data_IF_843807318816
#
_entry.id   IF_843807318816
#
_cell.length_a   1.000
_cell.length_b   1.000
_cell.length_c   1.000
_cell.angle_alpha   90.00
_cell.angle_beta   90.00
_cell.angle_gamma   90.00
#
_symmetry.space_group_name_H-M   'P 1'
#
loop_
_entity.id
_entity.type
_entity.pdbx_description
1 polymer ?
#
# COMPACT_ATOMS: atom_id res chain seq x y z
N UNK A 1 8.95 13.24 22.75
CA UNK A 1 8.37 14.80 22.20
C UNK A 1 7.18 14.71 22.67
N UNK A 2 6.97 15.50 23.95
CA UNK A 2 6.09 15.81 24.95
C UNK A 2 6.23 17.57 24.69
N UNK A 3 5.40 18.17 23.89
CA UNK A 3 5.93 19.73 23.59
C UNK A 3 4.40 20.26 23.31
N UNK A 4 3.92 21.27 24.00
CA UNK A 4 2.62 22.60 23.58
C UNK A 4 2.17 22.82 21.94
N UNK A 5 3.38 22.92 21.43
CA UNK A 5 3.73 23.01 20.03
C UNK A 5 3.83 21.87 19.07
N UNK A 6 2.62 21.82 17.92
CA UNK A 6 2.88 20.56 17.11
C UNK A 6 4.31 20.68 16.15
N UNK A 7 5.35 19.45 15.98
CA UNK A 7 6.60 19.93 14.62
C UNK A 7 5.89 19.55 13.34
N UNK A 8 6.54 20.72 12.23
CA UNK A 8 6.32 19.81 11.22
C UNK A 8 6.37 18.66 10.70
N UNK A 9 6.10 17.85 9.96
CA UNK A 9 6.59 16.20 9.62
C UNK A 9 7.77 16.61 8.36
N UNK A 10 7.32 17.36 7.76
CA UNK A 10 8.34 17.83 6.23
C UNK A 10 9.74 18.85 7.10
N UNK A 11 10.52 18.73 6.50
CA UNK A 11 11.84 19.74 6.33
C UNK A 11 12.76 19.36 7.56
N UNK A 12 11.63 18.61 8.77
CA UNK A 12 12.67 18.28 10.12
C UNK A 12 12.85 17.00 10.15
N UNK A 13 14.22 16.76 9.77
CA UNK A 13 14.89 15.54 9.89
C UNK A 13 15.09 15.51 11.24
N UNK A 14 15.36 15.88 12.43
CA UNK A 14 15.43 16.07 13.46
C UNK A 14 14.22 15.51 14.55
N UNK A 15 13.47 15.64 14.14
CA UNK A 15 12.19 14.96 14.27
C UNK A 15 12.04 13.47 14.06
N UNK A 16 12.83 12.53 13.61
CA UNK A 16 12.55 10.94 13.31
C UNK A 16 13.84 10.53 14.27
N UNK A 17 14.53 11.18 14.99
CA UNK A 17 15.47 10.97 15.99
C UNK A 17 14.80 10.98 17.29
N UNK A 18 14.12 12.19 17.29
CA UNK A 18 13.21 12.71 18.67
C UNK A 18 12.10 11.20 18.83
N UNK A 19 11.22 10.80 17.59
CA UNK A 19 9.79 9.77 17.21
C UNK A 19 11.27 8.18 17.59
N UNK A 20 12.39 8.13 17.00
CA UNK A 20 12.97 6.95 17.57
C UNK A 20 14.21 6.90 17.70
N UNK A 21 14.73 7.02 18.68
CA UNK A 21 15.79 7.54 19.69
C UNK A 21 16.80 5.76 19.63
N UNK A 22 15.68 4.86 19.64
CA UNK A 22 16.21 3.27 19.80
C UNK A 22 16.73 3.31 18.40
N UNK A 23 16.11 3.73 16.99
CA UNK A 23 16.72 3.37 15.95
C UNK A 23 17.71 4.22 15.42
N UNK A 24 17.36 5.42 16.18
CA UNK A 24 18.55 6.20 15.28
C UNK A 24 19.53 6.54 16.71
N UNK A 25 20.18 6.13 17.40
CA UNK A 25 20.92 6.55 18.92
C UNK A 25 22.14 7.49 19.03
N UNK A 26 22.60 7.96 17.41
CA UNK A 26 23.53 8.95 17.19
C UNK A 26 23.01 9.88 16.12
N UNK A 27 21.93 10.08 16.39
CA UNK A 27 21.17 11.32 15.57
C UNK A 27 21.49 11.32 14.20
N UNK A 28 22.20 10.61 13.22
CA UNK A 28 22.33 10.78 12.07
C UNK A 28 21.80 9.19 11.50
N UNK A 29 21.64 9.34 9.83
CA UNK A 29 21.08 8.43 8.87
C UNK A 29 19.56 8.24 8.89
N UNK A 30 18.95 9.81 9.71
CA UNK A 30 17.79 10.38 9.81
C UNK A 30 17.28 10.34 8.26
N UNK A 31 15.44 10.54 7.94
CA UNK A 31 14.83 10.77 6.36
C UNK A 31 15.22 12.23 6.23
N UNK A 32 15.64 12.37 5.03
CA UNK A 32 15.25 14.05 4.56
C UNK A 32 17.13 14.73 5.64
N UNK A 33 18.08 14.46 6.39
CA UNK A 33 18.54 14.55 6.55
C UNK A 33 19.56 15.72 5.82
N UNK A 34 19.63 16.60 5.56
CA UNK A 34 20.69 17.11 4.47
C UNK A 34 22.12 17.68 5.51
N UNK A 35 22.02 17.67 6.91
CA UNK A 35 23.02 18.25 7.75
C UNK A 35 24.32 17.39 7.41
N UNK A 36 24.27 16.11 6.73
CA UNK A 36 25.12 15.38 6.70
C UNK A 36 25.75 15.44 5.70
N UNK A 37 26.04 16.78 5.10
CA UNK A 37 27.55 16.90 4.16
C UNK A 37 28.75 17.01 4.28
N UNK A 38 29.02 15.21 3.66
CA UNK A 38 30.41 15.36 4.22
C UNK A 38 30.92 15.44 2.75
N UNK A 39 31.56 16.22 2.50
CA UNK A 39 32.38 17.18 2.04
C UNK A 39 32.08 17.40 0.57
N UNK A 40 31.90 18.73 0.25
CA UNK A 40 31.36 19.14 -0.99
C UNK A 40 32.18 18.61 -2.35
N UNK A 41 32.81 17.59 -2.57
CA UNK A 41 33.58 16.68 -3.77
C UNK A 41 32.49 16.06 -4.02
N UNK A 42 31.36 15.29 -3.18
CA UNK A 42 30.62 14.12 -3.83
C UNK A 42 29.08 14.58 -3.57
N UNK A 43 28.79 15.12 -4.95
CA UNK A 43 27.22 15.60 -4.47
C UNK A 43 25.85 14.79 -4.33
N UNK A 44 26.06 14.62 -3.17
CA UNK A 44 25.03 14.19 -2.35
C UNK A 44 23.42 14.44 -3.34
N UNK A 45 23.12 13.09 -3.54
CA UNK A 45 21.43 13.21 -4.49
C UNK A 45 20.26 13.45 -3.22
N UNK A 46 19.97 13.77 -3.18
CA UNK A 46 18.63 13.47 -2.36
C UNK A 46 17.63 12.55 -2.65
N UNK A 47 17.70 11.34 -1.95
CA UNK A 47 16.89 10.58 -1.53
C UNK A 47 15.65 10.68 -0.70
N UNK A 48 14.57 9.99 -2.24
CA UNK A 48 12.74 10.24 -1.79
C UNK A 48 13.20 9.42 -0.43
N UNK A 49 11.67 9.89 0.11
CA UNK A 49 11.94 9.13 1.63
C UNK A 49 10.88 8.25 1.46
N UNK A 50 10.02 7.59 0.55
CA UNK A 50 9.52 6.15 0.40
C UNK A 50 11.24 4.99 -0.20
N UNK A 51 12.02 5.92 -0.86
CA UNK A 51 13.12 4.52 -0.55
C UNK A 51 13.92 4.80 0.15
N UNK A 52 14.28 5.83 0.98
CA UNK A 52 15.23 5.60 2.31
C UNK A 52 14.38 5.33 2.85
N UNK A 53 13.16 5.00 3.47
CA UNK A 53 12.17 3.98 4.58
C UNK A 53 12.39 2.45 3.77
N UNK A 54 12.19 2.53 2.37
CA UNK A 54 12.52 0.91 2.04
C UNK A 54 13.76 0.46 2.39
N UNK A 55 15.26 1.24 2.09
CA UNK A 55 16.47 0.43 2.73
C UNK A 55 16.09 0.30 4.17
N UNK A 56 15.90 1.33 4.71
CA UNK A 56 16.05 1.30 6.54
C UNK A 56 15.42 -0.18 6.73
N UNK A 57 14.23 -0.63 6.05
CA UNK A 57 13.34 -1.97 6.31
C UNK A 57 14.40 -2.75 5.62
N UNK A 58 14.58 -2.47 4.17
CA UNK A 58 15.65 -4.07 3.90
C UNK A 58 16.61 -3.86 4.61
N UNK A 59 17.41 -3.01 5.14
CA UNK A 59 19.04 -2.92 5.73
C UNK A 59 19.56 -2.77 6.74
N UNK A 60 20.41 -3.35 7.00
CA UNK A 60 21.06 -3.49 8.66
C UNK A 60 20.71 -5.09 9.03
N UNK A 61 21.96 -5.60 9.91
CA UNK A 61 21.78 -7.17 10.27
C UNK A 61 20.74 -7.44 11.64
N UNK A 62 20.23 -6.45 12.32
CA UNK A 62 19.30 -6.93 13.10
C UNK A 62 17.78 -6.58 12.93
N UNK A 63 17.40 -6.32 11.68
CA UNK A 63 16.06 -6.03 11.51
C UNK A 63 15.37 -5.19 12.47
N UNK A 64 15.97 -4.60 13.15
CA UNK A 64 15.69 -3.16 14.35
C UNK A 64 13.86 -2.62 13.63
N UNK A 65 14.42 -2.06 12.43
CA UNK A 65 13.23 -1.08 11.76
C UNK A 65 12.01 -1.77 11.39
N UNK A 66 12.31 -3.33 11.19
CA UNK A 66 11.14 -4.19 10.23
C UNK A 66 10.46 -4.57 11.62
N UNK A 67 11.08 -4.91 13.17
CA UNK A 67 10.27 -4.88 14.01
C UNK A 67 10.20 -3.76 15.47
N UNK A 68 9.86 -2.83 14.72
CA UNK A 68 9.93 -1.44 15.61
C UNK A 68 8.21 -1.43 15.57
N UNK A 69 8.25 -1.26 17.07
CA UNK A 69 6.21 -1.04 17.16
C UNK A 69 5.85 -0.09 16.59
N UNK A 70 6.30 0.94 16.37
CA UNK A 70 6.21 2.07 15.81
C UNK A 70 5.93 2.51 14.17
N UNK A 71 7.39 1.93 13.87
CA UNK A 71 7.96 2.99 13.13
C UNK A 71 7.38 2.87 12.07
N UNK A 72 7.07 1.79 11.31
CA UNK A 72 5.96 1.48 9.64
C UNK A 72 4.85 1.74 10.03
N UNK A 73 4.36 1.57 11.23
CA UNK A 73 2.81 2.30 10.94
C UNK A 73 2.54 3.97 11.01
N UNK A 74 3.82 4.70 11.88
CA UNK A 74 4.06 5.96 11.51
C UNK A 74 4.26 6.72 10.15
N UNK A 75 5.78 5.87 9.61
CA UNK A 75 6.33 6.11 8.31
C UNK A 75 5.26 6.18 7.47
N UNK A 76 4.29 4.99 7.09
CA UNK A 76 3.21 4.88 6.31
C UNK A 76 2.42 5.36 6.18
N UNK A 77 2.18 6.47 7.40
CA UNK A 77 0.99 7.10 7.67
C UNK A 77 1.50 8.97 7.56
N UNK A 78 2.72 9.10 7.38
CA UNK A 78 3.52 9.87 7.21
C UNK A 78 3.69 9.96 5.28
N UNK A 79 4.35 9.18 4.73
CA UNK A 79 3.87 8.87 3.28
C UNK A 79 2.82 8.98 2.64
N UNK A 80 1.78 8.25 3.28
CA UNK A 80 0.44 8.29 2.74
C UNK A 80 -0.25 10.05 2.90
N UNK A 81 -0.26 10.72 4.15
CA UNK A 81 -0.42 12.11 4.60
C UNK A 81 0.15 13.15 3.28
N UNK A 82 1.40 12.28 3.50
CA UNK A 82 2.02 13.89 2.22
C UNK A 82 1.76 13.62 0.88
N UNK A 83 1.47 12.61 0.21
CA UNK A 83 0.78 12.35 -1.28
C UNK A 83 -0.54 12.42 -1.20
N UNK A 84 -1.56 12.68 -0.34
CA UNK A 84 -2.98 12.33 -0.05
C UNK A 84 -2.42 14.36 -0.71
N UNK A 85 -2.11 15.32 0.33
CA UNK A 85 -1.92 16.41 0.90
C UNK A 85 -1.53 16.92 -0.96
N UNK A 86 -0.41 16.23 -1.17
CA UNK A 86 0.16 16.67 -2.47
C UNK A 86 -0.62 16.47 -4.05
N UNK A 87 -1.84 15.42 -3.32
CA UNK A 87 -2.74 15.26 -4.64
C UNK A 87 -3.68 16.35 -4.61
N UNK A 88 -4.29 16.84 -3.08
CA UNK A 88 -5.39 17.81 -2.94
C UNK A 88 -4.30 19.15 -3.21
N UNK A 89 -3.52 19.78 -2.90
CA UNK A 89 -2.97 20.82 -3.55
C UNK A 89 -2.79 20.90 -5.45
N UNK A 90 -2.74 19.70 -5.72
CA UNK A 90 -2.92 19.91 -7.39
C UNK A 90 -3.92 20.11 -7.82
N UNK A 91 -5.04 19.77 -7.39
CA UNK A 91 -6.16 19.23 -7.24
C UNK A 91 -7.27 21.34 -7.18
N UNK A 92 -6.66 21.61 -6.11
CA UNK A 92 -7.42 22.75 -5.89
C UNK A 92 -6.37 23.85 -6.78
N UNK A 93 -5.40 23.55 -7.77
CA UNK A 93 -4.18 24.86 -8.30
C UNK A 93 -5.19 24.56 -9.70
N UNK A 94 -6.15 23.20 -10.26
CA UNK A 94 -6.48 23.61 -11.37
C UNK A 94 -7.63 24.47 -12.02
N UNK A 95 -7.59 24.49 -12.84
CA UNK A 95 -8.45 25.81 -13.98
C UNK A 95 -10.06 25.31 -13.27
N UNK A 96 -10.42 23.64 -13.12
CA UNK A 96 -12.25 23.30 -13.30
C UNK A 96 -12.45 23.48 -11.77
N UNK A 97 -11.36 23.73 -10.70
CA UNK A 97 -11.69 23.95 -9.16
C UNK A 97 -13.00 25.21 -8.81
N UNK A 98 -13.09 25.73 -9.59
CA UNK A 98 -13.95 27.16 -9.34
C UNK A 98 -15.19 26.54 -9.39
N UNK A 99 -15.47 25.85 -10.22
CA UNK A 99 -17.00 24.21 -10.76
C UNK A 99 -16.93 23.80 -9.29
N UNK A 100 -15.68 23.25 -8.90
CA UNK A 100 -16.44 22.37 -7.68
C UNK A 100 -16.91 23.66 -6.52
N UNK A 101 -16.77 24.70 -6.24
CA UNK A 101 -17.07 25.40 -5.07
C UNK A 101 -18.67 25.72 -5.72
N UNK A 102 -18.64 26.05 -7.22
CA UNK A 102 -20.27 26.42 -7.43
C UNK A 102 -21.04 25.02 -7.65
N UNK A 103 -20.51 24.15 -7.26
CA UNK A 103 -21.22 22.71 -7.34
C UNK A 103 -22.12 22.44 -6.18
N UNK A 104 -20.76 23.06 -4.74
CA UNK A 104 -20.39 22.82 -3.30
C UNK A 104 -22.10 23.59 -3.35
N UNK A 105 -22.32 24.78 -3.42
CA UNK A 105 -23.26 25.54 -3.26
C UNK A 105 -24.69 25.09 -3.88
N UNK A 106 -24.56 24.48 -4.32
CA UNK A 106 -26.05 23.93 -4.95
C UNK A 106 -26.63 22.40 -4.34
N UNK A 107 -25.34 21.91 -3.53
CA UNK A 107 -25.80 20.44 -3.09
C UNK A 107 -26.28 21.15 -1.29
N UNK A 108 -27.50 20.34 -1.18
CA UNK A 108 -27.50 20.26 0.67
C UNK A 108 -27.60 18.87 1.78
N UNK A 109 -27.68 19.17 2.41
CA UNK A 109 -27.80 18.06 2.48
C UNK A 109 -28.90 16.82 2.94
N UNK A 110 -29.88 17.51 2.77
CA UNK A 110 -31.17 16.78 2.28
C UNK A 110 -31.24 15.95 0.95
N UNK A 111 -30.62 16.83 0.00
CA UNK A 111 -29.80 16.52 -1.52
C UNK A 111 -29.00 14.92 -1.28
N UNK A 112 -27.93 15.04 -0.59
CA UNK A 112 -27.15 14.03 0.23
C UNK A 112 -28.30 12.82 0.22
N UNK A 113 -28.69 13.00 1.10
CA UNK A 113 -29.52 12.40 1.92
C UNK A 113 -30.60 11.13 0.71
N UNK A 114 -31.19 12.66 0.50
CA UNK A 114 -32.22 11.67 -0.69
C UNK A 114 -31.65 10.64 -1.72
N UNK A 115 -30.55 11.52 -1.94
CA UNK A 115 -29.60 10.65 -3.45
C UNK A 115 -28.77 9.38 -2.70
N UNK A 116 -28.53 9.48 -1.86
CA UNK A 116 -28.15 8.01 -1.14
C UNK A 116 -29.27 7.06 -1.10
N UNK A 117 -29.68 7.45 -0.78
CA UNK A 117 -31.46 6.29 -0.67
C UNK A 117 -31.70 5.82 -1.64
N UNK A 118 -31.85 7.30 -3.00
CA UNK A 118 -32.30 6.69 -3.98
C UNK A 118 -31.10 5.53 -4.79
N UNK A 119 -29.56 6.10 -4.96
CA UNK A 119 -28.60 4.89 -5.14
C UNK A 119 -28.53 3.64 -4.19
N UNK A 120 -29.28 3.57 -3.59
CA UNK A 120 -29.39 2.42 -2.32
C UNK A 120 -30.49 1.27 -3.18
N UNK A 121 -31.34 1.84 -3.20
CA UNK A 121 -32.72 1.67 -3.84
C UNK A 121 -31.88 1.16 -5.29
N UNK A 122 -31.42 1.81 -6.12
CA UNK A 122 -31.18 1.30 -7.32
C UNK A 122 -29.77 1.85 -7.86
N UNK A 123 -28.50 1.43 -8.01
CA UNK A 123 -27.57 1.67 -8.73
C UNK A 123 -27.61 2.41 -10.04
N UNK A 124 -28.11 2.45 -10.39
CA UNK A 124 -28.92 3.16 -11.74
C UNK A 124 -29.81 4.10 -11.75
N UNK A 125 -29.59 4.77 -11.17
CA UNK A 125 -30.78 5.82 -10.76
C UNK A 125 -29.84 6.73 -11.36
N UNK A 126 -30.97 7.74 -11.88
CA UNK A 126 -30.32 8.85 -13.00
C UNK A 126 -30.89 9.81 -11.78
N UNK A 127 -29.84 11.06 -11.83
CA UNK A 127 -29.91 12.33 -11.41
C UNK A 127 -31.06 13.09 -11.77
N UNK A 128 -32.47 13.23 -11.14
CA UNK A 128 -33.13 14.29 -11.61
C UNK A 128 -33.20 15.73 -10.91
N UNK A 129 -32.79 16.14 -9.89
CA UNK A 129 -32.73 17.43 -9.50
C UNK A 129 -31.65 17.60 -9.79
N UNK A 130 -31.36 19.39 -9.85
CA UNK A 130 -30.19 20.19 -9.76
C UNK A 130 -29.05 19.74 -9.15
N UNK A 131 -29.57 19.82 -7.60
CA UNK A 131 -28.78 19.22 -6.36
C UNK A 131 -28.35 17.66 -6.77
N UNK A 132 -29.15 16.89 -7.19
CA UNK A 132 -28.85 15.60 -7.33
C UNK A 132 -27.88 15.73 -9.03
N UNK A 133 -27.72 16.23 -9.71
CA UNK A 133 -26.80 16.51 -10.73
C UNK A 133 -25.49 17.06 -10.05
N UNK A 134 -25.96 18.14 -9.34
CA UNK A 134 -24.71 18.74 -8.81
C UNK A 134 -23.51 17.83 -7.85
N UNK A 135 -24.37 17.20 -6.93
CA UNK A 135 -24.11 15.76 -6.33
C UNK A 135 -23.26 14.90 -6.82
N UNK A 136 -23.79 14.22 -8.12
CA UNK A 136 -23.25 13.43 -9.16
C UNK A 136 -22.01 13.69 -9.75
N UNK A 137 -21.97 15.34 -10.51
CA UNK A 137 -20.76 15.74 -11.02
C UNK A 137 -19.87 15.84 -9.55
N UNK A 138 -20.33 16.11 -8.60
CA UNK A 138 -19.28 16.38 -7.52
C UNK A 138 -18.59 15.34 -7.27
N UNK A 139 -18.88 14.27 -6.65
CA UNK A 139 -18.47 12.90 -6.82
C UNK A 139 -17.31 12.75 -7.79
N UNK A 140 -17.63 12.66 -9.47
CA UNK A 140 -16.45 12.81 -10.17
C UNK A 140 -15.49 13.31 -10.36
N UNK A 141 -14.91 14.47 -9.14
CA UNK A 141 -14.14 15.12 -8.91
C UNK A 141 -13.87 14.81 -8.06
N UNK A 142 -14.19 14.83 -6.93
CA UNK A 142 -14.02 13.50 -5.69
C UNK A 142 -13.68 12.03 -5.90
N UNK A 143 -13.87 11.72 -7.03
CA UNK A 143 -12.84 10.41 -7.51
C UNK A 143 -11.70 10.66 -8.51
N UNK A 144 -11.80 11.89 -8.56
CA UNK A 144 -10.85 11.90 -9.97
C UNK A 144 -9.24 12.53 -8.81
N UNK A 145 -9.91 13.20 -7.18
CA UNK A 145 -8.57 13.47 -6.24
C UNK A 145 -8.39 12.18 -5.50
N UNK A 146 -9.37 11.15 -5.17
CA UNK A 146 -8.88 9.62 -4.54
C UNK A 146 -8.37 9.03 -5.13
N UNK A 147 -8.18 9.41 -7.04
CA UNK A 147 -7.27 7.89 -7.31
C UNK A 147 -6.32 7.74 -7.43
N UNK A 148 -5.81 8.62 -7.15
CA UNK A 148 -4.24 8.10 -6.76
C UNK A 148 -3.94 7.51 -4.93
N UNK A 149 -5.14 7.48 -4.38
CA UNK A 149 -4.93 7.57 -2.97
C UNK A 149 -5.33 5.26 -3.18
N UNK A 150 -4.14 4.95 -2.44
CA UNK A 150 -4.09 3.44 -2.21
C UNK A 150 -5.47 3.09 -1.59
N UNK A 151 -6.29 1.87 -1.82
CA UNK A 151 -7.37 1.26 -1.14
C UNK A 151 -8.42 2.42 -1.68
N UNK A 152 -8.51 3.73 -2.67
CA UNK A 152 -9.57 4.21 -2.94
C UNK A 152 -10.65 3.18 -3.88
N UNK A 153 -11.91 3.94 -3.36
CA UNK A 153 -13.20 3.38 -4.46
C UNK A 153 -12.54 3.76 -6.12
N UNK A 154 -12.06 4.69 -6.46
CA UNK A 154 -11.43 4.77 -7.81
C UNK A 154 -10.29 4.20 -7.97
N UNK A 155 -9.85 3.97 -7.46
CA UNK A 155 -8.43 2.73 -7.96
C UNK A 155 -9.15 1.25 -8.08
N UNK A 156 -10.24 1.31 -7.03
CA UNK A 156 -10.79 0.03 -7.71
C UNK A 156 -11.72 -0.28 -8.67
N UNK A 157 -12.05 1.08 -9.22
CA UNK A 157 -12.85 1.17 -10.47
C UNK A 157 -11.88 1.02 -11.95
N UNK A 158 -10.59 2.18 -11.14
CA UNK A 158 -9.46 1.98 -12.48
C UNK A 158 -9.08 -0.12 -12.53
N UNK A 159 -9.11 -0.42 -11.22
CA UNK A 159 -8.41 -2.50 -11.18
C UNK A 159 -10.01 -2.66 -12.80
N UNK A 160 -11.01 -2.45 -12.31
CA UNK A 160 -12.50 -3.23 -12.84
C UNK A 160 -12.24 -2.59 -14.64
N UNK A 161 -12.01 -1.49 -14.80
CA UNK A 161 -11.49 -1.06 -15.99
C UNK A 161 -10.77 -1.95 -17.03
N UNK A 162 -9.34 -1.63 -16.34
CA UNK A 162 -8.53 -2.54 -17.07
C UNK A 162 -8.92 -4.06 -17.18
N UNK A 163 -9.46 -4.62 -16.18
CA UNK A 163 -9.89 -6.25 -16.35
C UNK A 163 -11.29 -6.15 -17.38
N UNK A 164 -12.03 -5.35 -17.44
CA UNK A 164 -12.76 -5.49 -18.61
C UNK A 164 -12.02 -5.44 -19.99
N UNK A 165 -10.96 -4.17 -20.10
CA UNK A 165 -10.52 -4.09 -21.20
C UNK A 165 -9.68 -5.22 -21.51
N UNK A 166 -8.82 -6.00 -20.57
CA UNK A 166 -8.73 -7.30 -20.96
C UNK A 166 -9.43 -7.78 -20.96
N UNK A 167 -10.68 -8.47 -20.91
CA UNK A 167 -12.29 -9.14 -21.85
C UNK A 167 -12.43 -8.84 -22.76
N UNK A 168 -12.44 -7.35 -23.28
CA UNK A 168 -12.49 -7.06 -24.34
C UNK A 168 -11.56 -7.50 -25.36
N UNK A 169 -9.95 -7.51 -25.15
CA UNK A 169 -8.85 -7.45 -26.28
C UNK A 169 -8.72 -9.25 -26.51
N UNK A 170 -8.64 -10.15 -24.96
CA UNK A 170 -8.10 -10.92 -25.08
C UNK A 170 -9.05 -12.43 -24.65
N UNK A 171 -10.30 -11.85 -24.13
CA UNK A 171 -11.37 -12.48 -24.26
C UNK A 171 -11.89 -13.35 -23.00
N UNK A 172 -12.54 -14.08 -22.89
CA UNK A 172 -12.84 -14.22 -20.93
C UNK A 172 -11.63 -15.62 -20.68
N UNK A 173 -11.23 -14.76 -19.03
CA UNK A 173 -10.88 -15.38 -18.16
C UNK A 173 -10.79 -16.88 -18.46
N UNK A 174 -10.06 -18.01 -18.94
CA UNK A 174 -9.88 -19.32 -18.03
C UNK A 174 -10.07 -19.94 -16.82
N UNK A 175 -9.64 -19.08 -15.93
CA UNK A 175 -9.13 -19.51 -15.17
C UNK A 175 -9.61 -18.18 -14.17
N UNK A 176 -10.18 -17.88 -12.78
CA UNK A 176 -9.89 -17.04 -11.87
C UNK A 176 -9.90 -18.02 -10.67
N UNK A 177 -8.40 -17.18 -9.95
CA UNK A 177 -7.75 -17.60 -8.51
C UNK A 177 -7.79 -16.53 -7.57
N UNK A 178 -8.00 -17.03 -6.76
CA UNK A 178 -7.68 -16.19 -5.24
C UNK A 178 -6.78 -16.80 -4.34
N UNK A 179 -5.69 -15.92 -4.26
CA UNK A 179 -4.97 -16.54 -3.40
C UNK A 179 -4.28 -15.98 -1.75
N UNK A 180 -4.10 -16.97 -0.82
CA UNK A 180 -4.22 -16.47 0.53
C UNK A 180 -2.73 -17.76 0.95
N UNK A 181 -1.63 -17.25 0.64
CA UNK A 181 -0.74 -17.63 1.23
C UNK A 181 -0.59 -17.19 2.60
N UNK A 182 -0.47 -18.41 3.33
CA UNK A 182 -0.74 -18.60 5.31
C UNK A 182 0.79 -18.41 5.55
N UNK A 183 0.96 -17.28 6.47
CA UNK A 183 2.40 -16.86 6.67
C UNK A 183 2.40 -17.52 8.14
N UNK A 184 1.57 -17.78 8.66
CA UNK A 184 1.73 -18.26 10.08
C UNK A 184 1.90 -19.84 9.86
N UNK A 185 1.18 -20.40 8.75
CA UNK A 185 2.10 -21.80 9.13
C UNK A 185 2.89 -22.29 7.91
N UNK A 186 3.67 -21.13 7.21
CA UNK A 186 4.51 -21.52 6.37
C UNK A 186 5.94 -21.61 7.28
N UNK A 187 6.83 -22.25 7.15
CA UNK A 187 8.42 -22.38 7.62
C UNK A 187 9.07 -21.34 6.98
N UNK A 188 8.68 -21.27 5.87
CA UNK A 188 9.65 -19.79 4.89
C UNK A 188 9.46 -18.40 5.36
N UNK A 189 8.25 -18.39 5.40
CA UNK A 189 7.82 -17.04 6.42
C UNK A 189 8.62 -17.02 8.14
N UNK A 190 8.68 -18.07 8.37
CA UNK A 190 9.13 -18.16 10.24
C UNK A 190 10.71 -18.24 9.41
N UNK A 191 11.35 -18.58 8.56
CA UNK A 191 12.94 -18.26 8.55
C UNK A 191 12.53 -16.38 8.14
N UNK A 192 12.36 -16.06 7.05
CA UNK A 192 11.99 -14.53 6.69
C UNK A 192 11.91 -13.84 7.73
N UNK A 193 11.03 -14.19 8.84
CA UNK A 193 10.91 -13.55 10.22
C UNK A 193 12.30 -13.48 11.05
N UNK A 194 13.12 -14.67 10.93
CA UNK A 194 14.01 -14.21 11.49
C UNK A 194 13.89 -15.34 12.64
N UNK A 195 13.14 -16.36 12.40
CA UNK A 195 12.70 -17.58 13.54
C UNK A 195 14.36 -18.70 13.12
N UNK A 196 15.29 -19.14 14.31
CA UNK A 196 15.97 -19.77 14.07
C UNK A 196 15.72 -21.74 13.62
N UNK A 197 15.69 -22.05 12.66
CA UNK A 197 14.38 -23.01 11.88
C UNK A 197 15.20 -24.28 11.23
N UNK A 198 15.72 -25.18 12.10
CA UNK A 198 16.13 -26.70 10.79
C UNK A 198 14.96 -27.02 9.78
N UNK A 199 14.59 -26.42 8.48
CA UNK A 199 13.64 -26.41 7.58
C UNK A 199 13.45 -27.96 7.40
N UNK A 200 14.56 -28.46 7.59
CA UNK A 200 14.94 -30.50 6.88
C UNK A 200 14.04 -31.00 8.02
N UNK A 201 13.51 -30.46 10.01
CA UNK A 201 13.21 -30.93 10.61
C UNK A 201 11.69 -30.29 11.06
N UNK A 202 11.51 -29.08 10.38
CA UNK A 202 10.24 -28.41 10.63
C UNK A 202 9.31 -28.81 11.23
N UNK A 203 8.59 -30.28 10.56
CA UNK A 203 7.68 -31.30 10.73
C UNK A 203 7.43 -32.56 11.66
N UNK A 204 9.04 -32.94 11.99
CA UNK A 204 9.16 -34.41 12.01
C UNK A 204 8.41 -34.73 13.71
N UNK A 205 8.10 -33.87 14.20
CA UNK A 205 6.98 -34.29 15.78
C UNK A 205 6.29 -33.16 16.22
N UNK A 206 5.29 -32.20 15.17
CA UNK A 206 4.68 -31.21 16.09
C UNK A 206 2.97 -31.73 16.28
N UNK A 207 2.43 -31.57 17.41
CA UNK A 207 1.37 -31.77 17.91
C UNK A 207 0.12 -30.41 17.27
N UNK A 208 -0.73 -30.93 17.03
CA UNK A 208 -1.57 -30.11 16.27
C UNK A 208 -1.98 -28.56 16.97
N UNK A 209 -1.58 -27.36 16.61
CA UNK A 209 -1.29 -26.55 17.72
C UNK A 209 -0.55 -26.29 18.38
N UNK A 210 0.24 -26.67 18.73
CA UNK A 210 0.91 -26.51 19.84
C UNK A 210 2.30 -25.30 19.35
N UNK A 211 2.29 -24.79 18.18
CA UNK A 211 3.18 -23.43 17.38
C UNK A 211 2.52 -22.14 17.02
N UNK A 212 1.40 -22.46 16.80
CA UNK A 212 0.56 -21.62 16.59
C UNK A 212 0.60 -20.30 17.57
N UNK A 213 1.24 -20.30 18.52
CA UNK A 213 0.92 -18.74 19.16
C UNK A 213 2.40 -18.42 19.00
N UNK A 214 3.32 -19.13 18.71
CA UNK A 214 4.79 -18.60 18.74
C UNK A 214 4.73 -18.48 16.89
N UNK A 215 4.57 -19.23 15.96
CA UNK A 215 4.26 -18.86 14.52
C UNK A 215 3.77 -17.46 14.50
N UNK A 216 2.66 -17.29 15.01
CA UNK A 216 1.94 -15.88 14.88
C UNK A 216 2.68 -14.80 15.69
N UNK A 217 3.59 -15.01 16.86
CA UNK A 217 4.17 -14.15 17.15
C UNK A 217 5.39 -13.60 16.46
N UNK A 218 6.09 -14.24 16.23
CA UNK A 218 6.88 -14.16 14.84
C UNK A 218 6.81 -12.79 13.70
N UNK A 219 5.54 -13.45 13.07
CA UNK A 219 4.85 -12.87 11.78
C UNK A 219 4.27 -11.60 12.45
N UNK A 220 3.73 -11.55 13.71
CA UNK A 220 3.54 -10.07 14.07
C UNK A 220 4.46 -9.16 14.87
N UNK A 221 5.14 -9.56 14.75
CA UNK A 221 6.69 -8.28 15.50
C UNK A 221 7.34 -8.43 14.25
N UNK A 222 7.50 -9.00 12.91
CA UNK A 222 8.06 -8.45 11.92
C UNK A 222 7.22 -9.11 10.92
N UNK A 223 6.22 -7.83 10.36
CA UNK A 223 5.27 -7.93 9.44
C UNK A 223 5.51 -7.28 8.08
N UNK A 224 7.17 -6.55 8.06
CA UNK A 224 7.44 -6.72 6.76
C UNK A 224 8.46 -8.36 6.12
N UNK A 225 8.47 -9.25 6.74
CA UNK A 225 9.03 -10.69 6.50
C UNK A 225 7.50 -11.38 5.91
N UNK A 226 6.31 -11.04 6.68
CA UNK A 226 5.00 -11.05 6.23
C UNK A 226 4.63 -11.04 4.45
N UNK A 227 5.05 -9.90 4.23
CA UNK A 227 4.89 -9.10 3.05
C UNK A 227 6.35 -9.58 1.64
N UNK A 228 7.05 -9.90 2.13
CA UNK A 228 8.06 -10.49 1.43
C UNK A 228 7.73 -12.09 1.33
N UNK A 229 7.15 -12.63 2.13
CA UNK A 229 7.23 -13.49 1.60
C UNK A 229 5.58 -13.97 0.86
N UNK A 230 5.00 -13.05 1.39
CA UNK A 230 3.61 -12.66 0.26
C UNK A 230 4.13 -12.54 -1.41
N UNK A 231 5.28 -11.62 -1.39
CA UNK A 231 5.71 -11.46 -2.38
C UNK A 231 6.43 -12.21 -3.51
N UNK A 232 7.43 -12.96 -2.76
CA UNK A 232 7.78 -14.19 -2.99
C UNK A 232 6.78 -15.44 -3.84
N UNK A 233 6.13 -15.85 -2.34
CA UNK A 233 4.47 -16.57 -2.56
C UNK A 233 4.33 -16.32 -4.28
N UNK A 234 3.61 -15.03 -4.18
CA UNK A 234 3.44 -14.89 -5.74
C UNK A 234 4.05 -14.81 -6.59
N UNK A 235 5.41 -14.19 -6.64
CA UNK A 235 6.39 -14.35 -8.07
C UNK A 235 6.79 -16.19 -7.95
N UNK A 236 6.77 -16.25 -7.04
CA UNK A 236 6.96 -18.19 -7.41
C UNK A 236 5.83 -18.64 -7.94
N UNK A 237 4.55 -18.59 -7.95
CA UNK A 237 3.50 -18.83 -8.67
C UNK A 237 3.57 -18.18 -10.03
N UNK A 238 3.46 -17.41 -10.26
CA UNK A 238 3.58 -16.56 -11.77
C UNK A 238 4.87 -16.94 -12.57
N UNK A 239 6.11 -17.02 -11.94
CA UNK A 239 6.73 -16.95 -12.76
C UNK A 239 7.62 -19.33 -12.82
N UNK A 240 7.56 -19.54 -11.73
CA UNK A 240 7.73 -21.19 -11.69
C UNK A 240 6.26 -22.26 -12.39
N UNK A 241 4.76 -21.60 -11.57
CA UNK A 241 3.62 -22.15 -11.84
C UNK A 241 2.88 -21.75 -12.73
N UNK A 242 3.13 -20.66 -13.23
CA UNK A 242 2.26 -20.46 -14.18
C UNK A 242 3.23 -20.37 -15.27
N UNK A 243 4.75 -20.26 -15.21
CA UNK A 243 5.80 -20.27 -16.32
C UNK A 243 6.20 -19.04 -17.12
N UNK A 244 5.55 -17.92 -16.35
CA UNK A 244 5.44 -16.75 -17.22
C UNK A 244 7.48 -16.40 -17.49
N UNK A 245 8.37 -17.22 -16.85
CA UNK A 245 9.30 -16.80 -17.13
C UNK A 245 10.07 -17.42 -17.51
N UNK A 246 9.44 -19.44 -17.69
CA UNK A 246 10.27 -20.05 -18.37
C UNK A 246 10.37 -19.98 -20.16
N UNK A 247 11.32 -20.43 -20.53
CA UNK A 247 11.86 -20.32 -21.95
C UNK A 247 10.66 -21.04 -22.70
N UNK A 248 10.30 -21.75 -22.32
CA UNK A 248 8.90 -22.33 -23.03
C UNK A 248 7.72 -21.28 -23.06
N UNK A 249 7.59 -20.48 -21.80
CA UNK A 249 6.64 -19.89 -21.39
C UNK A 249 5.28 -21.37 -20.89
N UNK A 250 5.31 -22.18 -20.45
CA UNK A 250 4.57 -23.29 -20.10
C UNK A 250 4.91 -23.44 -18.99
N UNK A 251 3.14 -23.43 -18.09
CA UNK A 251 2.99 -23.11 -16.99
C UNK A 251 2.61 -25.15 -16.48
N UNK A 252 1.65 -25.11 -15.20
CA UNK A 252 0.73 -26.21 -15.21
C UNK A 252 -0.58 -26.00 -16.22
N UNK A 253 -1.15 -24.90 -16.53
CA UNK A 253 -2.11 -24.79 -17.18
C UNK A 253 -1.71 -24.31 -19.02
N UNK A 254 -0.63 -24.83 -19.20
CA UNK A 254 0.17 -24.20 -20.44
C UNK A 254 0.64 -22.80 -20.89
N UNK A 255 0.57 -22.45 -21.95
CA UNK A 255 0.88 -21.11 -21.76
C UNK A 255 0.43 -19.85 -21.54
N UNK A 256 0.25 -18.97 -20.49
CA UNK A 256 -0.21 -18.28 -20.28
C UNK A 256 -0.41 -16.73 -21.12
N UNK A 257 -1.37 -16.66 -22.05
CA UNK A 257 -1.60 -15.61 -22.92
C UNK A 257 -1.51 -14.24 -22.08
N UNK A 258 -2.69 -13.90 -21.06
CA UNK A 258 -2.42 -12.27 -20.18
C UNK A 258 -2.67 -13.27 -19.03
N UNK A 259 -2.33 -12.35 -17.91
CA UNK A 259 -3.24 -12.45 -16.91
C UNK A 259 -3.11 -10.65 -16.11
N UNK A 260 -4.03 -10.63 -15.42
CA UNK A 260 -4.50 -9.53 -14.79
C UNK A 260 -4.09 -10.19 -13.04
N UNK A 261 -3.43 -9.14 -11.98
CA UNK A 261 -3.27 -9.39 -10.51
C UNK A 261 -3.52 -8.43 -9.66
N UNK A 262 -4.48 -8.49 -8.94
CA UNK A 262 -4.68 -7.38 -7.85
C UNK A 262 -4.30 -8.33 -6.45
N UNK A 263 -3.42 -7.06 -5.74
CA UNK A 263 -3.43 -7.48 -4.22
C UNK A 263 -4.59 -6.12 -3.47
N UNK A 264 -5.12 -7.22 -2.64
CA UNK A 264 -6.05 -6.37 -1.88
C UNK A 264 -5.46 -6.41 -0.37
#
# INVERSE_FOLDING_TARGET
PSGSTPLPTRNNPKLFGYLWPTLFPYGVGMMENEDARSNDTIGFRSVDMKTHVSHLLQSGPNRRFQTHLSFIFVMGNIIQRRQTSFNAKLAVKRSWFPRVEALLDKVSDSTIESYTEKLKLNPYAQAETEGEKAAADLVKYVNYVADHIPGSMAEIQEMREEMFSTVNTDGLPHIFLTLNPTDTNNPIAQVLAGRDLDLDKFFDDLKPGAENLERSSFIAQNPIAAAEFFHTSVKILLEILLGTKRQNRKGIFGEVSVYYGVVE
#
